data_IF_754341897521
#
_entry.id   IF_754341897521
#
_cell.length_a   1.000
_cell.length_b   1.000
_cell.length_c   1.000
_cell.angle_alpha   90.00
_cell.angle_beta   90.00
_cell.angle_gamma   90.00
#
_symmetry.space_group_name_H-M   'P 1'
#
loop_
_entity.id
_entity.type
_entity.pdbx_description
1 polymer ?
#
# COMPACT_ATOMS: atom_id res chain seq x y z
N UNK A 1 2.90 -7.72 5.73
CA UNK A 1 1.89 -7.71 6.50
C UNK A 1 0.83 -7.70 5.07
N UNK A 2 -0.13 -7.98 5.73
CA UNK A 2 -1.48 -8.24 4.07
C UNK A 2 -1.94 -7.06 3.86
N UNK A 3 -2.45 -6.79 3.15
CA UNK A 3 -3.00 -6.11 2.38
C UNK A 3 -4.52 -6.00 2.54
N UNK A 4 -5.20 -4.68 3.40
CA UNK A 4 -6.67 -4.50 3.45
C UNK A 4 -7.20 -4.27 2.25
N UNK A 5 -8.38 -4.85 2.30
CA UNK A 5 -9.27 -4.46 1.14
C UNK A 5 -10.00 -2.92 1.07
N UNK A 6 -10.04 -2.65 -0.35
CA UNK A 6 -10.25 -0.94 -0.80
C UNK A 6 -12.05 -0.87 -0.53
N UNK A 7 -12.27 0.14 -0.19
CA UNK A 7 -13.57 0.65 0.17
C UNK A 7 -13.90 1.33 -1.01
N UNK A 8 -13.21 1.87 -1.51
CA UNK A 8 -14.03 3.18 -3.16
C UNK A 8 -14.02 4.18 -2.39
N UNK A 9 -14.55 4.61 -0.98
CA UNK A 9 -15.34 5.70 -0.70
C UNK A 9 -14.02 6.59 -0.09
N UNK A 10 -12.60 6.75 -0.63
CA UNK A 10 -11.77 7.72 -0.22
C UNK A 10 -12.05 8.72 -1.36
N UNK A 11 -11.76 10.08 -0.55
CA UNK A 11 -12.30 11.26 -1.79
C UNK A 11 -11.14 11.02 -3.04
N UNK A 12 -10.12 10.19 -2.95
CA UNK A 12 -9.93 10.01 -4.84
C UNK A 12 -10.68 8.87 -5.45
N UNK A 13 -10.91 8.66 -4.85
CA UNK A 13 -12.59 7.74 -5.68
C UNK A 13 -13.44 8.51 -6.33
N UNK A 14 -13.65 9.47 -5.54
CA UNK A 14 -14.95 10.60 -5.89
C UNK A 14 -14.48 11.49 -6.67
N UNK A 15 -13.16 12.07 -6.71
CA UNK A 15 -12.60 12.75 -7.77
C UNK A 15 -12.13 11.98 -8.77
N UNK A 16 -11.96 10.85 -8.89
CA UNK A 16 -11.79 9.85 -9.99
C UNK A 16 -13.30 10.15 -10.94
N UNK A 17 -14.19 9.86 -10.31
CA UNK A 17 -15.89 9.79 -10.79
C UNK A 17 -16.20 11.23 -11.47
N UNK A 18 -15.78 12.00 -10.50
CA UNK A 18 -16.27 13.79 -11.08
C UNK A 18 -15.69 14.16 -12.35
N UNK A 19 -14.42 13.61 -12.82
CA UNK A 19 -13.80 14.39 -13.27
C UNK A 19 -14.26 13.60 -14.72
N UNK A 20 -14.33 15.01 -15.84
CA UNK A 20 -15.03 14.63 -17.28
C UNK A 20 -14.57 13.42 -17.82
N UNK A 21 -15.82 12.85 -18.90
CA UNK A 21 -14.81 11.85 -19.18
C UNK A 21 -14.74 11.81 -20.93
N UNK A 22 -14.69 12.77 -21.52
CA UNK A 22 -14.18 13.22 -23.16
C UNK A 22 -12.76 13.71 -22.52
N UNK A 23 -11.97 12.72 -23.35
CA UNK A 23 -10.37 12.64 -23.84
C UNK A 23 -9.61 12.13 -22.70
N UNK A 24 -8.45 13.13 -22.19
CA UNK A 24 -7.23 12.78 -21.19
C UNK A 24 -8.40 13.34 -19.69
N UNK A 25 -7.81 12.42 -19.15
CA UNK A 25 -7.97 12.79 -17.70
C UNK A 25 -6.98 12.90 -17.14
N UNK A 26 -5.79 13.33 -17.10
CA UNK A 26 -5.00 13.72 -16.51
C UNK A 26 -4.30 12.78 -15.87
N UNK A 27 -3.80 12.91 -14.04
CA UNK A 27 -3.30 11.77 -13.58
C UNK A 27 -4.03 10.61 -13.29
N UNK A 28 -5.14 10.41 -13.71
CA UNK A 28 -6.59 9.32 -13.30
C UNK A 28 -6.25 8.33 -15.13
N UNK A 29 -5.43 8.91 -16.39
CA UNK A 29 -5.48 8.04 -17.15
C UNK A 29 -3.87 7.85 -17.23
N UNK A 30 -3.19 7.86 -16.10
CA UNK A 30 -1.70 7.19 -16.08
C UNK A 30 -1.86 5.79 -15.43
N UNK A 31 -0.88 5.06 -16.18
CA UNK A 31 -1.12 3.02 -15.53
C UNK A 31 0.01 3.41 -14.64
N UNK A 32 -0.14 2.33 -13.80
CA UNK A 32 0.66 2.18 -12.39
C UNK A 32 1.75 2.03 -13.04
N UNK A 33 3.39 1.89 -12.20
CA UNK A 33 4.30 2.02 -13.03
C UNK A 33 5.09 0.42 -12.59
N UNK A 34 6.34 -0.12 -13.12
CA UNK A 34 6.99 -1.10 -12.86
C UNK A 34 7.49 -1.47 -10.80
N UNK A 35 8.02 -2.48 -11.05
CA UNK A 35 8.54 -3.06 -9.57
C UNK A 35 10.01 -3.26 -9.20
N UNK A 36 10.67 -2.51 -8.18
CA UNK A 36 12.03 -2.52 -7.74
C UNK A 36 12.32 -3.88 -7.74
N UNK A 37 13.38 -4.30 -7.56
CA UNK A 37 13.89 -5.65 -7.91
C UNK A 37 13.84 -6.04 -6.47
N UNK A 38 14.32 -5.46 -5.35
CA UNK A 38 13.88 -5.85 -4.17
C UNK A 38 12.74 -4.95 -3.34
N UNK A 39 11.86 -5.56 -2.35
CA UNK A 39 11.33 -4.60 -1.58
C UNK A 39 11.80 -4.63 -0.43
N UNK A 40 11.25 -3.65 0.58
CA UNK A 40 11.44 -3.10 1.76
C UNK A 40 10.70 -4.20 2.48
N UNK A 41 11.31 -5.18 3.76
CA UNK A 41 10.50 -5.75 4.73
C UNK A 41 9.40 -4.97 5.18
N UNK A 42 8.03 -5.33 5.15
CA UNK A 42 7.01 -4.87 5.54
C UNK A 42 6.40 -5.52 6.77
N UNK A 43 6.78 -5.14 8.22
CA UNK A 43 6.17 -6.22 9.30
C UNK A 43 5.29 -5.54 10.26
N UNK A 44 4.74 -5.51 11.21
CA UNK A 44 3.91 -5.15 12.01
C UNK A 44 4.48 -6.00 13.39
N UNK A 45 5.01 -4.90 14.44
CA UNK A 45 5.08 -5.45 15.99
C UNK A 45 4.29 -5.63 16.79
N UNK A 46 3.91 -6.17 17.27
CA UNK A 46 2.77 -6.62 17.98
C UNK A 46 3.50 -6.72 19.58
N UNK A 47 2.85 -5.92 20.74
CA UNK A 47 3.65 -5.83 22.02
C UNK A 47 2.72 -6.91 22.81
N UNK A 48 3.17 -8.36 23.41
CA UNK A 48 2.91 -9.15 23.85
C UNK A 48 2.01 -9.21 25.38
N UNK A 49 2.50 -7.77 25.89
CA UNK A 49 1.77 -7.04 27.25
C UNK A 49 0.54 -6.44 26.92
N UNK A 50 0.26 -4.93 25.88
CA UNK A 50 -0.47 -4.25 25.65
C UNK A 50 -1.47 -4.85 24.14
N UNK A 51 -0.95 -5.53 23.74
CA UNK A 51 -1.48 -5.97 22.25
C UNK A 51 -1.75 -4.79 21.14
N UNK A 52 -0.84 -3.90 21.58
CA UNK A 52 -1.11 -2.94 20.54
C UNK A 52 0.37 -2.92 19.24
N UNK A 53 0.05 -2.71 18.50
CA UNK A 53 1.22 -2.91 17.28
C UNK A 53 1.83 -1.66 16.61
N UNK A 54 3.07 -1.43 16.59
CA UNK A 54 4.08 -0.17 16.05
C UNK A 54 5.03 -0.87 15.03
N UNK A 55 4.74 0.11 13.61
CA UNK A 55 5.83 0.02 12.81
C UNK A 55 7.40 0.40 12.96
N UNK A 56 8.31 0.05 12.37
CA UNK A 56 9.78 0.35 12.07
C UNK A 56 9.80 0.55 11.03
N UNK A 57 11.36 1.55 10.70
CA UNK A 57 11.60 1.70 9.09
C UNK A 57 11.70 0.20 8.58
N UNK A 58 11.36 0.32 7.63
CA UNK A 58 12.19 -1.34 6.98
C UNK A 58 13.38 -1.34 5.97
N UNK A 59 14.10 -2.53 5.90
CA UNK A 59 15.46 -2.61 5.11
C UNK A 59 15.24 -3.27 3.86
N UNK A 60 16.00 -3.49 2.86
CA UNK A 60 15.68 -4.17 1.83
C UNK A 60 16.17 -5.58 1.80
N UNK A 61 15.04 -6.97 1.73
CA UNK A 61 15.49 -8.19 1.34
C UNK A 61 15.10 -8.79 0.14
N UNK A 62 15.33 -9.62 -0.42
CA UNK A 62 14.88 -10.65 -1.47
C UNK A 62 14.10 -11.47 -1.02
N UNK A 63 13.96 -12.19 0.39
CA UNK A 63 13.09 -13.03 0.73
C UNK A 63 12.92 -12.77 2.52
N UNK A 64 12.10 -12.99 3.19
CA UNK A 64 11.81 -12.81 4.82
C UNK A 64 11.51 -13.85 5.15
N UNK A 65 11.39 -14.77 5.98
CA UNK A 65 11.36 -15.88 6.84
C UNK A 65 11.05 -15.70 7.93
N UNK A 66 9.84 -16.35 8.67
CA UNK A 66 9.59 -16.05 10.66
C UNK A 66 9.82 -17.78 10.11
N UNK A 67 11.16 -18.27 11.64
CA UNK A 67 10.93 -19.16 12.34
C UNK A 67 10.42 -19.32 13.92
N UNK A 68 9.69 -20.55 13.80
CA UNK A 68 9.32 -20.49 15.24
C UNK A 68 9.86 -20.47 16.25
#
# INVERSE_FOLDING_TARGET
MKKGRVNGLHWIDRQKARRGKVGNMGKFSKVPGGDKPTKKVNIRYRCTKCGKAHLRPGWRAGKFEIVE
#
